data_IF_236148391150
#
_entry.id   IF_236148391150
#
_cell.length_a   1.000
_cell.length_b   1.000
_cell.length_c   1.000
_cell.angle_alpha   90.00
_cell.angle_beta   90.00
_cell.angle_gamma   90.00
#
_symmetry.space_group_name_H-M   'P 1'
#
loop_
_entity.id
_entity.type
_entity.pdbx_description
1 polymer ?
#
# COMPACT_ATOMS: atom_id res chain seq x y z
N UNK A 1 15.47 72.14 81.67
CA UNK A 1 15.54 72.89 80.61
C UNK A 1 16.33 72.82 79.39
N UNK A 2 16.07 73.81 78.18
CA UNK A 2 16.41 73.42 76.54
C UNK A 2 16.26 72.32 76.15
N UNK A 3 15.24 72.52 75.34
CA UNK A 3 15.02 72.79 73.64
C UNK A 3 16.12 71.98 72.97
N UNK A 4 15.34 71.80 71.95
CA UNK A 4 15.63 71.79 70.48
C UNK A 4 15.17 70.11 69.44
N UNK A 5 14.82 70.00 68.69
CA UNK A 5 14.33 70.59 67.35
C UNK A 5 14.77 69.99 66.19
N UNK A 6 14.24 69.26 65.34
CA UNK A 6 14.70 68.91 64.33
C UNK A 6 15.00 67.41 63.56
N UNK A 7 14.13 66.63 63.17
CA UNK A 7 13.74 66.13 61.53
C UNK A 7 15.13 65.83 60.57
N UNK A 8 15.29 64.88 60.68
CA UNK A 8 15.59 64.40 58.95
C UNK A 8 15.33 62.80 58.74
N UNK A 9 14.30 62.53 57.69
CA UNK A 9 13.93 61.54 57.18
C UNK A 9 14.80 60.87 56.21
N UNK A 10 15.39 59.59 56.67
CA UNK A 10 15.84 58.74 55.67
C UNK A 10 14.86 57.58 55.12
N UNK A 11 14.43 57.56 54.18
CA UNK A 11 13.53 56.19 53.75
C UNK A 11 14.54 55.53 53.27
N UNK A 12 15.65 54.52 54.12
CA UNK A 12 16.35 53.35 53.35
C UNK A 12 15.12 52.09 52.65
N UNK A 13 15.19 52.49 51.22
CA UNK A 13 14.59 51.53 50.32
C UNK A 13 15.00 50.15 50.07
N UNK A 14 14.88 49.39 50.86
CA UNK A 14 15.34 48.12 51.46
C UNK A 14 15.02 46.85 49.68
N UNK A 15 15.54 47.35 48.98
CA UNK A 15 14.97 46.04 47.66
C UNK A 15 15.86 45.04 48.13
N UNK A 16 14.71 44.41 48.41
CA UNK A 16 14.77 42.64 48.77
C UNK A 16 14.58 41.99 47.30
N UNK A 17 16.10 41.29 46.94
CA UNK A 17 15.94 40.49 45.67
C UNK A 17 15.16 39.32 45.72
N UNK A 18 13.89 39.34 45.31
CA UNK A 18 12.81 38.15 45.44
C UNK A 18 14.47 37.57 44.44
N UNK A 19 15.01 36.36 45.13
CA UNK A 19 15.14 35.13 44.05
C UNK A 19 13.98 34.65 43.58
N UNK A 20 13.89 35.06 41.95
CA UNK A 20 13.14 34.17 41.02
C UNK A 20 13.41 32.54 41.44
N UNK A 21 12.61 31.31 42.02
CA UNK A 21 13.30 29.99 41.33
C UNK A 21 13.51 29.86 40.34
N UNK A 22 14.68 29.01 40.18
CA UNK A 22 14.70 29.04 38.42
C UNK A 22 13.93 27.88 37.97
N UNK A 23 12.81 28.77 36.68
CA UNK A 23 11.72 28.18 36.17
C UNK A 23 12.40 26.89 35.25
N UNK A 24 12.20 25.46 35.94
CA UNK A 24 12.37 24.68 35.45
C UNK A 24 11.81 24.66 34.19
N UNK A 25 12.49 24.75 32.84
CA UNK A 25 12.60 24.38 31.80
C UNK A 25 11.55 23.11 31.48
N UNK A 26 10.20 23.45 31.19
CA UNK A 26 9.25 22.24 30.53
C UNK A 26 10.47 21.14 29.33
N UNK A 27 10.92 20.33 29.37
CA UNK A 27 11.21 19.70 28.28
C UNK A 27 9.95 19.46 27.50
N UNK A 28 9.79 20.45 27.07
CA UNK A 28 8.65 19.97 25.61
C UNK A 28 9.60 18.73 24.81
N UNK A 29 9.15 17.60 25.14
CA UNK A 29 9.33 16.51 24.33
C UNK A 29 8.61 17.04 22.86
N UNK A 30 9.71 16.97 21.70
CA UNK A 30 9.46 17.08 20.49
C UNK A 30 8.11 16.79 20.02
N UNK A 31 7.59 17.56 19.31
CA UNK A 31 6.64 16.76 18.54
C UNK A 31 6.74 15.80 17.73
N UNK A 32 6.74 14.31 17.47
CA UNK A 32 7.24 13.82 17.26
C UNK A 32 6.72 13.54 15.78
N UNK A 33 7.83 13.53 14.82
CA UNK A 33 7.40 13.86 13.16
C UNK A 33 6.70 13.24 13.03
N UNK A 34 5.58 13.87 11.68
CA UNK A 34 4.80 13.28 11.07
C UNK A 34 5.82 12.71 9.35
N UNK A 35 5.43 11.06 9.59
CA UNK A 35 6.04 10.97 8.54
C UNK A 35 5.12 10.93 7.12
N UNK A 36 5.77 10.62 6.07
CA UNK A 36 5.23 11.20 5.00
C UNK A 36 5.88 11.08 3.74
N UNK A 37 5.38 11.47 2.70
CA UNK A 37 6.25 11.07 1.27
C UNK A 37 7.14 11.85 0.99
N UNK A 38 8.73 11.46 0.73
CA UNK A 38 9.79 11.73 1.23
C UNK A 38 10.73 11.99 2.62
N UNK A 39 9.75 11.38 3.59
CA UNK A 39 10.18 11.35 4.86
C UNK A 39 11.48 10.51 4.39
N UNK A 40 12.48 10.57 5.69
CA UNK A 40 13.34 9.46 5.29
C UNK A 40 14.31 9.12 6.84
N UNK A 41 15.26 8.09 7.34
CA UNK A 41 15.73 7.57 8.42
C UNK A 41 14.60 6.89 8.93
N UNK A 42 15.66 6.74 10.41
CA UNK A 42 15.55 5.58 11.30
C UNK A 42 14.13 5.14 11.63
N UNK A 43 13.06 6.67 11.80
CA UNK A 43 11.56 5.78 11.99
C UNK A 43 10.88 5.63 10.79
N UNK A 44 11.14 5.66 9.36
CA UNK A 44 11.11 5.07 8.10
C UNK A 44 10.97 3.92 8.47
N UNK A 45 12.17 3.32 8.69
CA UNK A 45 12.84 2.35 8.54
C UNK A 45 11.77 1.27 10.00
N UNK A 46 11.73 1.66 10.67
CA UNK A 46 10.41 1.32 12.19
C UNK A 46 9.88 1.57 11.49
N UNK A 47 8.86 2.33 10.55
CA UNK A 47 7.60 2.15 10.48
C UNK A 47 7.14 1.16 9.15
N UNK A 48 8.28 0.89 8.17
CA UNK A 48 8.31 -0.31 7.40
C UNK A 48 8.48 -1.85 7.86
N UNK A 49 9.19 -1.44 8.70
CA UNK A 49 8.93 -3.09 9.35
C UNK A 49 7.87 -3.31 10.31
N UNK A 50 7.33 -2.56 10.70
CA UNK A 50 5.95 -2.09 11.82
C UNK A 50 5.10 -3.09 10.85
N UNK A 51 4.86 -2.46 9.56
CA UNK A 51 3.94 -2.39 8.52
C UNK A 51 3.98 -3.94 8.00
N UNK A 52 5.43 -4.04 7.74
CA UNK A 52 5.64 -5.70 7.21
C UNK A 52 5.06 -6.80 8.44
N UNK A 53 5.76 -6.68 9.55
CA UNK A 53 5.43 -7.06 10.82
C UNK A 53 3.59 -7.29 11.53
N UNK A 54 3.05 -6.66 10.23
CA UNK A 54 1.59 -6.35 10.39
C UNK A 54 0.74 -6.99 9.28
N UNK A 55 1.77 -7.07 8.22
CA UNK A 55 1.13 -8.14 7.23
C UNK A 55 1.02 -7.07 5.90
N UNK A 56 1.12 -5.32 5.72
CA UNK A 56 0.83 -4.54 5.38
C UNK A 56 2.07 -3.88 4.05
N UNK A 57 3.13 -4.75 4.46
CA UNK A 57 4.43 -4.56 3.82
C UNK A 57 5.26 -5.49 3.30
N UNK A 58 4.91 -5.51 2.10
CA UNK A 58 6.01 -6.48 1.33
C UNK A 58 7.32 -6.51 0.26
N UNK A 59 7.96 -4.93 0.25
CA UNK A 59 9.02 -4.55 -0.32
C UNK A 59 10.05 -4.59 0.94
N UNK A 60 11.18 -4.34 -0.05
CA UNK A 60 12.53 -4.15 1.01
C UNK A 60 12.61 -2.69 1.77
N UNK A 61 12.74 -2.94 3.11
CA UNK A 61 12.79 -1.39 3.89
C UNK A 61 14.31 -1.25 3.64
N UNK A 62 13.49 -0.02 3.22
CA UNK A 62 15.09 1.10 2.70
C UNK A 62 15.07 2.64 3.54
N UNK A 63 13.93 2.71 4.55
CA UNK A 63 14.51 3.77 5.58
C UNK A 63 14.16 5.01 4.73
N UNK A 64 13.49 4.62 3.19
CA UNK A 64 12.90 5.83 2.53
C UNK A 64 11.66 6.03 2.52
N UNK A 65 11.08 6.91 2.92
CA UNK A 65 8.94 6.95 2.96
C UNK A 65 8.46 7.70 1.33
N UNK A 66 8.66 6.09 0.68
CA UNK A 66 8.19 6.47 -1.04
C UNK A 66 6.20 6.09 -0.79
N UNK A 67 6.26 6.18 -1.92
CA UNK A 67 4.58 6.00 -2.74
C UNK A 67 4.09 4.57 -1.76
N UNK A 68 5.36 3.73 -1.74
CA UNK A 68 4.96 1.74 -1.16
C UNK A 68 4.62 1.83 0.28
N UNK A 69 5.79 2.90 1.03
CA UNK A 69 4.93 2.79 2.16
C UNK A 69 3.82 4.03 2.35
N UNK A 70 3.69 4.91 1.80
CA UNK A 70 2.57 5.74 1.67
C UNK A 70 0.98 4.73 1.39
N UNK A 71 1.08 3.74 0.94
CA UNK A 71 0.05 3.01 0.59
C UNK A 71 0.10 1.70 1.32
N UNK A 72 0.63 1.21 1.75
CA UNK A 72 0.92 0.48 3.10
C UNK A 72 0.52 1.21 3.85
N UNK A 73 0.27 2.43 4.44
CA UNK A 73 -0.24 3.43 5.62
C UNK A 73 -1.32 3.34 5.43
N UNK A 74 -1.73 3.83 4.01
CA UNK A 74 -3.61 3.94 3.34
C UNK A 74 -4.20 2.75 4.24
N UNK A 75 -3.50 1.01 3.43
CA UNK A 75 -4.14 0.18 3.90
C UNK A 75 -4.00 0.02 5.18
N UNK A 76 -3.15 0.14 6.06
CA UNK A 76 -3.18 -0.13 7.65
C UNK A 76 -4.40 1.00 8.31
N UNK A 77 -4.62 1.80 7.73
CA UNK A 77 -5.68 3.06 7.95
C UNK A 77 -6.93 2.67 7.61
N UNK A 78 -6.90 2.03 6.72
CA UNK A 78 -8.24 1.72 5.97
C UNK A 78 -8.64 0.32 7.36
N UNK A 79 -8.10 -0.73 7.08
CA UNK A 79 -8.61 -1.96 7.80
C UNK A 79 -8.69 -1.25 9.61
N UNK A 80 -7.63 -0.40 10.07
CA UNK A 80 -7.96 -0.08 10.86
C UNK A 80 -9.02 1.22 11.72
N UNK A 81 -9.66 1.41 10.69
CA UNK A 81 -10.94 2.62 10.68
C UNK A 81 -10.15 3.56 10.88
N UNK A 82 -9.24 4.27 10.47
CA UNK A 82 -8.60 5.57 10.64
C UNK A 82 -8.50 6.52 9.61
N UNK A 83 -8.23 7.85 9.48
CA UNK A 83 -8.19 8.47 8.66
C UNK A 83 -7.16 8.04 7.18
N UNK A 84 -7.65 7.90 6.04
CA UNK A 84 -7.07 7.14 5.11
C UNK A 84 -6.12 8.70 4.21
N UNK A 85 -5.02 8.95 4.97
CA UNK A 85 -4.43 9.93 3.99
C UNK A 85 -2.96 9.49 3.44
N UNK A 86 -2.87 8.13 3.88
CA UNK A 86 -1.08 7.55 4.06
C UNK A 86 0.33 8.38 4.40
N UNK A 87 -0.73 9.13 5.67
CA UNK A 87 0.76 9.80 6.43
C UNK A 87 0.41 9.39 7.72
N UNK A 88 1.61 9.20 8.64
CA UNK A 88 1.66 8.68 9.80
C UNK A 88 1.90 9.76 11.16
N UNK A 89 0.87 10.13 10.93
CA UNK A 89 0.32 11.23 12.33
C UNK A 89 0.51 10.39 13.72
N UNK A 90 -0.36 11.57 14.83
CA UNK A 90 -0.30 10.53 15.86
C UNK A 90 -1.25 9.40 16.35
N UNK A 91 -2.54 9.36 16.10
CA UNK A 91 -3.32 8.75 15.77
C UNK A 91 -2.96 7.19 14.81
N UNK A 92 -2.73 7.69 13.85
CA UNK A 92 -2.15 6.54 13.02
C UNK A 92 -1.03 5.72 13.82
N UNK A 93 0.01 6.59 14.27
CA UNK A 93 1.58 5.92 15.35
C UNK A 93 1.02 5.12 16.22
N UNK A 94 -0.33 5.82 16.99
CA UNK A 94 -1.05 5.44 18.49
C UNK A 94 -1.49 3.86 18.06
N UNK A 95 -2.06 3.64 16.82
CA UNK A 95 -2.66 2.53 16.59
C UNK A 95 -1.49 1.74 15.99
N UNK A 96 -0.84 1.73 15.60
CA UNK A 96 -0.29 1.06 14.48
C UNK A 96 1.17 0.76 15.45
N UNK A 97 1.62 1.16 16.89
CA UNK A 97 2.20 0.46 17.77
C UNK A 97 1.34 -0.36 19.02
N UNK A 98 0.26 -0.46 18.89
CA UNK A 98 -0.24 -0.82 20.00
C UNK A 98 -0.86 -1.97 19.73
N UNK A 99 -1.13 -3.04 20.45
CA UNK A 99 -1.68 -3.92 20.70
C UNK A 99 -3.15 -4.73 19.75
N UNK A 100 -3.47 -3.11 19.42
CA UNK A 100 -4.93 -3.47 19.09
C UNK A 100 -5.18 -3.49 17.22
N UNK A 101 -3.78 -3.27 17.02
CA UNK A 101 -2.90 -2.76 15.59
C UNK A 101 -3.94 -4.12 14.69
N UNK A 102 -4.75 -4.07 14.06
CA UNK A 102 -4.80 -5.48 13.13
C UNK A 102 -4.17 -5.62 12.02
N UNK A 103 -3.60 -7.04 12.27
CA UNK A 103 -2.94 -7.99 11.18
C UNK A 103 -3.76 -7.64 9.80
N UNK A 104 -2.87 -7.68 8.62
CA UNK A 104 -3.38 -8.27 7.24
C UNK A 104 -3.12 -9.42 7.05
N UNK A 105 -3.64 -10.25 7.56
CA UNK A 105 -3.84 -11.77 7.19
C UNK A 105 -4.65 -11.93 6.05
N UNK A 106 -3.89 -11.88 4.65
CA UNK A 106 -4.63 -12.56 4.07
C UNK A 106 -5.11 -14.01 4.68
N UNK A 107 -6.24 -13.98 5.11
CA UNK A 107 -7.10 -15.33 5.36
C UNK A 107 -7.94 -15.38 4.28
N UNK A 108 -7.99 -16.90 3.92
CA UNK A 108 -8.90 -17.73 3.04
C UNK A 108 -10.28 -17.07 4.01
N UNK A 109 -10.23 -16.57 4.84
CA UNK A 109 -11.76 -16.01 5.12
C UNK A 109 -12.07 -14.92 4.82
N UNK A 110 -11.51 -13.75 4.63
CA UNK A 110 -11.49 -12.49 4.18
C UNK A 110 -11.83 -12.30 2.39
N UNK A 111 -11.20 -13.45 1.80
CA UNK A 111 -11.78 -13.72 0.59
C UNK A 111 -13.52 -13.70 0.51
N UNK A 112 -14.29 -14.27 1.02
CA UNK A 112 -15.42 -14.35 1.24
C UNK A 112 -16.42 -13.01 1.13
N UNK A 113 -15.57 -12.18 1.98
CA UNK A 113 -16.20 -10.91 2.49
C UNK A 113 -16.36 -10.16 1.36
N UNK A 114 -15.21 -10.27 0.69
CA UNK A 114 -14.98 -9.27 -0.97
C UNK A 114 -16.39 -10.17 -2.07
N UNK A 115 -16.84 -10.96 -1.70
CA UNK A 115 -18.22 -11.42 -2.70
C UNK A 115 -19.14 -10.56 -2.52
N UNK A 116 -19.38 -10.00 -3.47
CA UNK A 116 -21.24 -10.27 -3.97
C UNK A 116 -22.04 -11.63 -3.17
N UNK A 117 -22.15 -11.66 -2.08
CA UNK A 117 -23.37 -12.66 -1.89
C UNK A 117 -23.49 -13.50 -2.67
N UNK A 118 -23.02 -14.38 -3.34
CA UNK A 118 -23.48 -15.43 -4.56
C UNK A 118 -24.90 -16.09 -4.22
N UNK A 119 -26.01 -15.22 -4.86
CA UNK A 119 -27.29 -15.90 -5.04
C UNK A 119 -27.53 -16.49 -6.11
N UNK A 120 -27.16 -17.97 -5.31
CA UNK A 120 -26.92 -19.25 -6.55
C UNK A 120 -26.45 -19.09 -7.70
N UNK A 121 -25.14 -18.99 -8.21
CA UNK A 121 -24.58 -19.00 -9.48
C UNK A 121 -22.80 -18.73 -9.40
N UNK A 122 -22.29 -18.87 -9.74
CA UNK A 122 -20.61 -19.10 -9.73
C UNK A 122 -20.59 -18.10 -10.75
N UNK A 123 -20.47 -16.19 -10.38
CA UNK A 123 -20.68 -15.85 -11.37
C UNK A 123 -18.95 -15.38 -12.46
N UNK A 124 -19.52 -15.56 -13.28
CA UNK A 124 -17.82 -15.79 -14.18
C UNK A 124 -16.94 -14.45 -13.58
N UNK A 125 -18.07 -13.16 -13.25
CA UNK A 125 -17.21 -12.21 -13.23
C UNK A 125 -16.06 -12.32 -11.65
N UNK A 126 -15.62 -10.39 -11.65
CA UNK A 126 -14.80 -10.81 -10.51
C UNK A 126 -14.87 -9.42 -9.57
N UNK A 127 -14.11 -9.28 -8.56
CA UNK A 127 -14.33 -8.17 -8.07
C UNK A 127 -13.17 -7.31 -7.86
N UNK A 128 -13.81 -6.36 -8.28
CA UNK A 128 -12.78 -4.86 -7.76
C UNK A 128 -12.19 -4.52 -7.10
N UNK A 129 -10.83 -4.83 -7.20
CA UNK A 129 -9.97 -4.52 -6.19
C UNK A 129 -9.03 -3.25 -6.85
N UNK A 130 -8.96 -2.17 -5.87
CA UNK A 130 -7.98 -0.96 -5.93
C UNK A 130 -6.19 -1.57 -5.52
N UNK A 131 -5.58 -1.61 -6.87
CA UNK A 131 -4.02 -1.85 -6.72
C UNK A 131 -3.11 -1.43 -5.54
N UNK A 132 -3.26 -0.57 -5.29
CA UNK A 132 -2.32 0.19 -4.08
C UNK A 132 -3.12 -0.14 -2.89
N UNK A 133 -4.00 0.25 -2.61
CA UNK A 133 -4.56 -0.46 -1.18
C UNK A 133 -4.66 -1.60 -1.29
N UNK A 134 -5.42 -2.47 -1.86
CA UNK A 134 -5.69 -4.13 -1.92
C UNK A 134 -4.75 -5.06 -2.87
N UNK A 135 -5.27 -4.77 -3.52
CA UNK A 135 -4.35 -5.69 -4.98
C UNK A 135 -3.18 -6.13 -4.60
N UNK A 136 -1.95 -5.34 -4.57
CA UNK A 136 -0.67 -5.66 -4.17
C UNK A 136 -0.23 -6.42 -3.54
N UNK A 137 -1.43 -6.54 -2.11
CA UNK A 137 -1.27 -7.68 -1.08
C UNK A 137 -1.97 -8.83 -1.07
N UNK A 138 -2.79 -8.71 -1.91
CA UNK A 138 -3.99 -10.06 -2.26
C UNK A 138 -3.15 -10.64 -3.01
N UNK A 139 -2.34 -10.08 -4.38
CA UNK A 139 -0.90 -10.74 -5.00
C UNK A 139 0.11 -10.31 -4.77
N UNK A 140 1.24 -10.93 -3.99
CA UNK A 140 2.05 -10.35 -3.43
C UNK A 140 3.13 -11.06 -4.66
N UNK A 141 4.62 -10.41 -4.67
CA UNK A 141 5.63 -10.84 -5.57
C UNK A 141 6.14 -12.44 -5.17
N UNK A 142 6.41 -13.23 -5.93
CA UNK A 142 6.70 -14.87 -5.58
C UNK A 142 4.90 -15.28 -5.93
N UNK A 143 3.63 -15.07 -5.84
CA UNK A 143 3.02 -15.69 -5.28
C UNK A 143 2.49 -16.05 -7.02
N UNK A 144 1.83 -17.44 -7.04
CA UNK A 144 1.07 -17.97 -8.54
C UNK A 144 -0.53 -17.67 -8.30
N UNK A 145 -1.14 -17.50 -9.02
CA UNK A 145 -2.37 -17.10 -9.31
C UNK A 145 -3.53 -18.17 -10.78
N UNK A 146 -4.02 -18.04 -10.69
CA UNK A 146 -4.51 -18.66 -11.92
C UNK A 146 -5.41 -17.32 -12.94
N UNK A 147 -4.96 -17.12 -13.83
CA UNK A 147 -5.85 -16.39 -14.52
C UNK A 147 -6.64 -16.61 -15.78
N UNK A 148 -7.65 -16.13 -15.76
CA UNK A 148 -8.62 -16.75 -16.55
C UNK A 148 -8.71 -15.37 -18.03
N UNK A 149 -9.10 -15.93 -19.15
CA UNK A 149 -9.51 -15.11 -20.03
C UNK A 149 -10.83 -15.22 -20.73
N UNK A 150 -11.31 -13.94 -20.41
CA UNK A 150 -13.04 -14.20 -20.35
C UNK A 150 -13.82 -13.96 -21.74
N UNK A 151 -12.88 -13.60 -22.74
CA UNK A 151 -13.29 -13.78 -24.27
C UNK A 151 -13.48 -15.34 -24.33
N UNK A 152 -12.16 -15.86 -24.25
CA UNK A 152 -12.42 -17.45 -24.46
C UNK A 152 -12.89 -18.52 -23.33
N UNK A 153 -12.61 -17.89 -22.13
CA UNK A 153 -12.74 -18.84 -20.90
C UNK A 153 -11.78 -19.64 -20.29
N UNK A 154 -10.33 -19.74 -21.33
CA UNK A 154 -9.04 -20.37 -21.58
C UNK A 154 -8.20 -19.61 -19.66
N UNK A 155 -7.28 -20.55 -19.25
CA UNK A 155 -6.84 -20.20 -18.45
C UNK A 155 -5.28 -21.14 -18.15
N UNK A 156 -4.95 -20.06 -17.43
CA UNK A 156 -3.12 -20.11 -17.75
C UNK A 156 -2.56 -19.87 -16.13
N UNK A 157 -1.90 -20.31 -15.57
CA UNK A 157 -0.97 -20.09 -14.55
C UNK A 157 -0.05 -19.13 -14.32
N UNK A 158 -0.28 -17.77 -13.41
CA UNK A 158 1.01 -16.49 -13.86
C UNK A 158 1.70 -16.42 -12.22
N UNK A 159 2.67 -16.50 -12.23
CA UNK A 159 3.57 -16.03 -10.92
C UNK A 159 3.84 -14.34 -11.14
N UNK A 160 3.69 -13.66 -10.27
CA UNK A 160 3.67 -11.44 -9.95
C UNK A 160 5.64 -12.37 -9.67
N UNK A 161 5.99 -11.78 -11.19
CA UNK A 161 7.73 -11.68 -10.56
C UNK A 161 8.23 -10.57 -10.15
N UNK A 162 7.23 -9.42 -10.21
CA UNK A 162 7.53 -7.69 -9.76
C UNK A 162 6.53 -7.11 -9.90
N UNK A 163 6.61 -5.83 -10.54
CA UNK A 163 5.51 -4.35 -10.42
C UNK A 163 5.75 -4.09 -9.09
N UNK A 164 5.44 -2.39 -9.27
CA UNK A 164 4.98 -0.96 -8.22
C UNK A 164 3.80 -0.88 -8.36
N UNK A 165 3.47 -0.59 -9.55
CA UNK A 165 2.28 -0.03 -10.11
C UNK A 165 1.24 -0.49 -10.43
N UNK A 166 2.07 -1.80 -11.20
CA UNK A 166 0.86 -3.27 -11.41
C UNK A 166 1.04 -4.58 -11.31
N UNK A 167 0.97 -5.54 -11.55
CA UNK A 167 1.56 -6.93 -11.41
C UNK A 167 2.76 -7.18 -12.46
N UNK A 168 3.84 -7.20 -12.30
CA UNK A 168 4.47 -7.79 -13.40
C UNK A 168 4.91 -8.99 -13.57
N UNK A 169 4.34 -9.69 -14.68
CA UNK A 169 3.91 -11.45 -13.93
C UNK A 169 4.42 -12.06 -15.32
N UNK A 170 5.03 -13.41 -15.06
CA UNK A 170 5.01 -14.54 -16.02
C UNK A 170 4.32 -15.80 -16.00
N UNK A 171 4.75 -16.42 -16.79
CA UNK A 171 3.85 -17.67 -16.87
C UNK A 171 4.63 -18.15 -15.93
N UNK A 172 4.36 -19.61 -15.49
CA UNK A 172 5.08 -20.66 -14.50
C UNK A 172 5.40 -21.64 -15.76
N UNK A 173 4.88 -22.20 -16.14
CA UNK A 173 5.23 -23.34 -17.34
C UNK A 173 5.12 -22.64 -18.77
N UNK A 174 6.08 -23.18 -19.97
CA UNK A 174 6.11 -23.17 -21.28
C UNK A 174 4.24 -23.30 -21.90
N UNK A 175 3.85 -24.63 -21.45
CA UNK A 175 2.45 -24.67 -21.88
C UNK A 175 1.43 -23.80 -21.01
N UNK A 176 1.87 -23.04 -20.07
CA UNK A 176 1.05 -21.47 -19.37
C UNK A 176 1.42 -20.51 -20.60
N UNK A 177 2.58 -20.35 -21.12
CA UNK A 177 3.04 -19.45 -22.14
C UNK A 177 2.31 -19.65 -23.36
N UNK A 178 2.21 -20.49 -24.18
CA UNK A 178 1.98 -21.09 -25.23
C UNK A 178 0.49 -20.75 -24.93
N UNK A 179 -0.45 -20.84 -24.11
CA UNK A 179 -1.96 -20.92 -23.83
C UNK A 179 -2.12 -19.36 -24.20
N UNK A 180 -1.11 -18.55 -23.48
CA UNK A 180 -1.27 -16.72 -23.86
C UNK A 180 -1.26 -16.54 -25.03
N UNK A 181 -0.12 -17.44 -25.74
CA UNK A 181 0.27 -16.73 -27.16
C UNK A 181 -1.42 -17.59 -27.89
N UNK A 182 -1.43 -18.65 -27.72
CA UNK A 182 -2.89 -19.14 -28.65
C UNK A 182 -3.80 -18.02 -28.32
N UNK A 183 -4.30 -17.37 -27.08
CA UNK A 183 -5.47 -16.69 -27.15
C UNK A 183 -5.83 -15.25 -27.56
N UNK A 184 -4.29 -14.70 -27.53
CA UNK A 184 -3.79 -13.31 -28.04
C UNK A 184 -3.29 -13.81 -30.01
N UNK A 185 -3.58 -14.84 -30.56
CA UNK A 185 -2.65 -15.29 -31.84
C UNK A 185 -1.36 -14.92 -32.01
N UNK A 186 -0.82 -14.67 -31.00
CA UNK A 186 0.50 -14.40 -30.95
C UNK A 186 1.05 -13.99 -30.17
N UNK A 187 1.87 -13.00 -29.81
CA UNK A 187 1.96 -11.59 -28.63
C UNK A 187 1.74 -10.35 -29.28
N UNK A 188 0.34 -10.20 -28.24
CA UNK A 188 -0.09 -8.51 -28.69
C UNK A 188 -0.45 -7.99 -27.55
N UNK A 189 -0.29 -6.60 -27.78
CA UNK A 189 -0.70 -5.24 -26.77
C UNK A 189 -2.00 -5.34 -26.65
N UNK A 190 -3.20 -5.82 -27.22
CA UNK A 190 -4.47 -5.83 -27.10
C UNK A 190 -4.95 -6.10 -25.67
N UNK A 191 -5.78 -4.91 -25.01
CA UNK A 191 -6.14 -5.27 -23.48
C UNK A 191 -7.38 -6.09 -23.34
N UNK A 192 -7.38 -7.22 -22.28
CA UNK A 192 -7.94 -8.40 -22.61
C UNK A 192 -8.78 -8.47 -21.20
N UNK A 193 -10.31 -8.41 -20.81
CA UNK A 193 -10.59 -8.44 -19.43
C UNK A 193 -10.35 -9.78 -18.63
N UNK A 194 -9.99 -10.06 -17.50
CA UNK A 194 -9.32 -11.20 -17.35
C UNK A 194 -9.94 -11.14 -15.63
N UNK A 195 -10.13 -12.37 -15.55
CA UNK A 195 -9.95 -13.32 -13.99
C UNK A 195 -9.14 -13.47 -13.55
N UNK A 196 -7.98 -12.87 -12.33
CA UNK A 196 -7.51 -13.42 -11.48
C UNK A 196 -8.04 -14.07 -10.25
N UNK A 197 -7.98 -15.02 -9.48
CA UNK A 197 -7.76 -16.34 -9.02
C UNK A 197 -6.79 -16.41 -7.94
N UNK A 198 -7.01 -15.74 -7.03
CA UNK A 198 -5.76 -15.95 -5.99
C UNK A 198 -6.51 -16.26 -4.27
N UNK A 199 -6.26 -16.81 -3.99
CA UNK A 199 -6.56 -17.16 -2.38
C UNK A 199 -7.94 -17.51 -2.10
N UNK A 200 -8.96 -18.23 -3.25
CA UNK A 200 -10.12 -18.05 -3.28
C UNK A 200 -11.06 -17.08 -3.96
N UNK A 201 -10.11 -16.01 -4.11
CA UNK A 201 -10.81 -14.53 -4.34
C UNK A 201 -10.89 -14.45 -6.12
N UNK A 202 -11.85 -14.13 -6.75
CA UNK A 202 -11.87 -13.83 -8.55
C UNK A 202 -11.50 -12.56 -8.24
N UNK A 203 -10.52 -12.03 -8.54
CA UNK A 203 -10.69 -10.53 -8.72
C UNK A 203 -10.85 -10.05 -10.67
N UNK A 204 -11.04 -8.95 -10.73
CA UNK A 204 -11.23 -8.36 -11.94
C UNK A 204 -10.05 -7.57 -12.23
N UNK A 205 -9.06 -7.90 -13.43
CA UNK A 205 -8.29 -7.44 -14.03
C UNK A 205 -7.93 -6.92 -15.18
N UNK A 206 -7.17 -6.44 -16.22
CA UNK A 206 -7.01 -6.94 -17.11
C UNK A 206 -5.55 -6.84 -17.67
N UNK A 207 -5.03 -7.75 -18.84
CA UNK A 207 -3.93 -8.59 -19.18
C UNK A 207 -3.55 -8.02 -21.06
N UNK A 208 -2.47 -7.82 -20.81
CA UNK A 208 -2.27 -7.91 -22.45
C UNK A 208 -1.52 -9.18 -23.04
N UNK A 209 -1.16 -9.85 -24.09
CA UNK A 209 -0.02 -10.85 -24.12
C UNK A 209 1.01 -10.74 -24.66
N UNK A 210 1.97 -9.51 -24.66
CA UNK A 210 2.98 -9.16 -25.22
C UNK A 210 3.86 -8.83 -24.21
N UNK A 211 5.21 -9.87 -23.85
CA UNK A 211 6.15 -10.25 -23.04
C UNK A 211 7.24 -8.80 -23.25
N UNK A 212 7.58 -8.04 -22.18
CA UNK A 212 8.59 -7.32 -22.41
C UNK A 212 9.40 -7.03 -21.30
N UNK A 213 10.33 -6.37 -21.15
CA UNK A 213 11.89 -5.46 -20.25
C UNK A 213 12.14 -6.94 -19.87
N UNK A 214 11.72 -7.29 -18.61
CA UNK A 214 13.19 -8.04 -17.68
C UNK A 214 12.48 -9.61 -18.12
N UNK A 215 13.10 -10.61 -17.91
CA UNK A 215 12.77 -12.17 -17.74
C UNK A 215 13.70 -12.62 -16.55
N UNK A 216 12.73 -13.28 -15.67
CA UNK A 216 12.39 -13.99 -14.38
C UNK A 216 12.48 -15.37 -14.39
N UNK A 217 12.03 -15.92 -15.15
CA UNK A 217 11.76 -17.43 -15.06
C UNK A 217 11.80 -17.93 -16.30
N UNK A 218 13.40 -18.50 -16.49
CA UNK A 218 14.17 -19.13 -17.51
C UNK A 218 13.40 -20.37 -17.98
N UNK A 219 12.84 -20.75 -19.16
CA UNK A 219 12.53 -21.89 -19.72
C UNK A 219 10.86 -21.78 -19.83
N UNK A 220 9.95 -21.11 -19.36
CA UNK A 220 8.76 -21.00 -19.25
C UNK A 220 8.30 -20.40 -20.80
N UNK A 221 9.00 -20.75 -21.64
CA UNK A 221 8.79 -20.64 -22.94
C UNK A 221 8.17 -19.04 -23.37
N UNK A 222 8.40 -18.01 -22.34
CA UNK A 222 8.51 -16.49 -22.77
C UNK A 222 9.53 -15.79 -22.55
N UNK A 223 10.04 -14.82 -23.44
CA UNK A 223 10.93 -13.83 -23.01
C UNK A 223 10.56 -12.68 -22.40
N UNK A 224 10.63 -12.30 -21.27
CA UNK A 224 10.48 -11.42 -20.56
C UNK A 224 8.94 -11.49 -20.05
N UNK A 225 8.44 -10.50 -19.22
CA UNK A 225 7.14 -10.25 -18.41
C UNK A 225 5.84 -9.69 -19.36
N UNK A 226 4.64 -9.76 -18.65
CA UNK A 226 3.62 -9.21 -18.93
C UNK A 226 2.67 -9.14 -17.76
N UNK A 227 1.91 -7.61 -18.13
CA UNK A 227 1.25 -6.48 -16.86
C UNK A 227 -0.11 -7.28 -16.72
N UNK A 228 -0.55 -7.61 -15.26
CA UNK A 228 -1.88 -7.98 -15.01
C UNK A 228 -2.31 -6.48 -14.42
N UNK A 229 -3.28 -5.68 -15.32
CA UNK A 229 -3.73 -4.37 -13.99
C UNK A 229 -4.88 -4.49 -13.64
N UNK A 230 -4.89 -4.05 -12.59
CA UNK A 230 -6.22 -4.08 -11.19
C UNK A 230 -6.91 -3.13 -11.49
N UNK A 231 -7.44 -2.76 -10.59
CA UNK A 231 -8.50 -1.22 -10.25
C UNK A 231 -7.47 -0.03 -10.05
N UNK A 232 -7.57 1.24 -10.55
CA UNK A 232 -6.74 2.33 -10.72
C UNK A 232 -4.96 1.97 -10.58
N UNK A 233 -4.55 0.57 -10.91
CA UNK A 233 -2.95 0.23 -11.51
C UNK A 233 -2.51 1.36 -12.39
N UNK A 234 -1.25 1.77 -13.01
CA UNK A 234 -0.60 2.80 -13.51
C UNK A 234 -0.16 1.85 -14.50
N UNK A 235 0.07 2.76 -15.16
CA UNK A 235 1.58 2.03 -16.65
C UNK A 235 3.12 2.07 -15.73
N UNK A 236 3.80 1.31 -16.32
CA UNK A 236 5.39 2.17 -16.54
C UNK A 236 5.97 3.33 -16.30
N UNK A 237 5.60 3.57 -17.84
CA UNK A 237 6.41 4.96 -18.58
C UNK A 237 5.66 6.46 -17.84
N UNK A 238 4.39 6.07 -17.75
CA UNK A 238 3.84 7.60 -17.48
C UNK A 238 3.42 7.44 -16.00
N UNK A 239 3.26 6.54 -15.39
CA UNK A 239 2.52 6.38 -14.14
C UNK A 239 1.26 6.67 -14.22
N UNK A 240 0.58 6.49 -14.85
CA UNK A 240 -0.74 7.01 -14.89
C UNK A 240 -1.66 5.56 -15.19
N UNK A 241 -3.43 5.81 -15.22
CA UNK A 241 -4.03 4.61 -15.41
C UNK A 241 -4.73 4.78 -16.97
N UNK A 242 -4.10 3.68 -17.62
CA UNK A 242 -4.49 3.07 -18.83
C UNK A 242 -6.19 3.27 -19.07
N UNK A 243 -6.34 4.01 -19.94
CA UNK A 243 -8.18 3.55 -19.76
C UNK A 243 -8.86 2.69 -20.22
N UNK A 244 -7.99 1.85 -21.65
CA UNK A 244 -8.20 0.34 -21.76
C UNK A 244 -8.66 -0.34 -21.10
N UNK A 245 -6.98 -0.26 -20.27
CA UNK A 245 -7.20 -1.76 -18.88
C UNK A 245 -8.34 -1.59 -17.77
N UNK A 246 -8.82 0.18 -17.95
CA UNK A 246 -9.34 0.27 -16.86
C UNK A 246 -10.61 -0.09 -16.99
N UNK A 247 -11.01 0.00 -18.29
CA UNK A 247 -12.19 -0.69 -19.48
C UNK A 247 -12.67 -1.91 -19.18
N UNK A 248 -11.47 -2.74 -19.54
CA UNK A 248 -11.15 -4.16 -19.12
C UNK A 248 -11.59 -4.58 -18.20
N UNK A 249 -11.11 -4.04 -16.62
CA UNK A 249 -11.60 -4.18 -15.26
C UNK A 249 -12.89 -4.25 -15.09
N UNK A 250 -13.44 -2.86 -15.74
CA UNK A 250 -14.70 -2.67 -15.36
C UNK A 250 -16.23 -3.62 -15.53
N UNK A 251 -15.27 -4.50 -17.11
CA UNK A 251 -16.01 -5.28 -18.13
C UNK A 251 -15.51 -6.32 -17.06
N UNK A 252 -14.51 -7.17 -16.63
CA UNK A 252 -14.01 -7.96 -15.94
C UNK A 252 -15.28 -8.16 -14.72
N UNK A 253 -15.43 -7.02 -14.09
CA UNK A 253 -16.40 -6.78 -12.75
C UNK A 253 -18.14 -6.45 -13.35
N UNK A 254 -18.16 -6.66 -14.20
CA UNK A 254 -19.71 -6.45 -14.95
C UNK A 254 -20.25 -5.18 -14.58
N UNK A 255 -19.26 -3.96 -14.74
CA UNK A 255 -19.90 -2.58 -14.69
C UNK A 255 -19.43 -1.75 -16.26
#
# INVERSE_FOLDING_TARGET
>A
MLKRASLIILAAFVLSLMSLPPVMAQDTLPAQEILKIKSEGQEVVNLQMRLRDLGYFNYKVTGYYGTATADAVRLFQEENGLQVDGTVGPETRGVLYSSSAKRYTVSSGQASALLPASRGGRSSLGVMVDWFSKGQYLFPKGAVAKVIDLYTGRSFRMKRTGGRNHADSEPVTADDAKTIKEIWGGWSWDRRPVIVEIGGVRVAASMHGMPHAYDAISGNGMDGHVCIHFYKSRTHIHNRQDPDHQAAVRRAAGK
#
